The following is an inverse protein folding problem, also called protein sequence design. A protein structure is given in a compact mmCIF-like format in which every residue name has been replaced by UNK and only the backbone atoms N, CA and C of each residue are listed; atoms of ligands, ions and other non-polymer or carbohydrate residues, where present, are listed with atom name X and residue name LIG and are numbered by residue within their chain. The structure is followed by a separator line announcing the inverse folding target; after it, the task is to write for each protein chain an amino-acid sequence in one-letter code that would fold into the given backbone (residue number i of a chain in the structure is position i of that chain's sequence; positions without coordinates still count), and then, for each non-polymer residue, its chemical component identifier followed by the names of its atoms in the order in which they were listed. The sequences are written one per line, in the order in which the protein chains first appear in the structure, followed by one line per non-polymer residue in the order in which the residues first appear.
data_IF_082117358129
#
_entry.id   IF_082117358129
#
_cell.length_a   1.000
_cell.length_b   1.000
_cell.length_c   1.000
_cell.angle_alpha   90.00
_cell.angle_beta   90.00
_cell.angle_gamma   90.00
#
_symmetry.space_group_name_H-M   'P 1'
#
loop_
_entity.id
_entity.type
_entity.pdbx_description
1 polymer ?
#
# COMPACT_ATOMS: atom_id res chain seq x y z
N UNK A 1 -17.96 16.12 2.54
CA UNK A 1 -17.74 15.53 3.91
C UNK A 1 -16.48 14.41 3.51
N UNK A 2 -15.53 13.88 3.95
CA UNK A 2 -14.63 12.90 3.41
C UNK A 2 -14.84 11.83 4.66
N UNK A 3 -15.34 10.60 4.13
CA UNK A 3 -15.69 9.57 5.65
C UNK A 3 -14.44 8.11 4.95
N UNK A 4 -13.73 7.77 6.11
CA UNK A 4 -13.21 6.70 5.95
C UNK A 4 -13.78 5.36 6.57
N UNK A 5 -13.54 4.15 6.23
CA UNK A 5 -14.00 2.80 6.38
C UNK A 5 -12.56 2.31 7.13
N UNK A 6 -12.16 2.29 8.26
CA UNK A 6 -11.44 1.36 8.51
C UNK A 6 -11.45 0.16 8.65
N UNK A 7 -10.73 -0.93 7.85
CA UNK A 7 -11.04 -2.28 7.99
C UNK A 7 -10.35 -2.98 9.47
N UNK A 8 -10.50 -4.00 9.85
CA UNK A 8 -9.80 -4.87 10.82
C UNK A 8 -8.66 -5.36 10.18
N UNK A 9 -7.86 -5.61 9.13
CA UNK A 9 -7.01 -5.59 8.36
C UNK A 9 -6.07 -4.56 8.22
N UNK A 10 -5.91 -3.23 9.31
CA UNK A 10 -5.35 -2.17 9.21
C UNK A 10 -5.65 -1.39 7.79
N UNK A 11 -6.13 -1.68 6.85
CA UNK A 11 -6.66 -1.03 5.57
C UNK A 11 -7.11 0.04 5.38
N UNK A 12 -7.97 1.11 4.60
CA UNK A 12 -8.47 2.07 4.91
C UNK A 12 -9.09 2.38 3.84
N UNK A 13 -10.75 2.01 3.30
CA UNK A 13 -11.33 2.91 2.23
C UNK A 13 -12.00 4.06 2.43
N UNK A 14 -11.56 5.41 1.44
CA UNK A 14 -12.23 6.78 1.33
C UNK A 14 -12.73 6.57 0.62
N UNK A 15 -14.30 7.54 1.19
CA UNK A 15 -15.34 7.45 -0.06
C UNK A 15 -15.88 9.21 0.53
N UNK A 16 -15.99 10.08 -0.48
CA UNK A 16 -16.17 11.30 -0.70
C UNK A 16 -18.44 11.70 -0.51
N UNK A 17 -18.78 11.77 0.54
CA UNK A 17 -20.35 12.03 0.98
C UNK A 17 -20.50 13.65 0.92
N UNK A 18 -22.21 13.92 0.65
CA UNK A 18 -22.19 15.28 0.94
C UNK A 18 -22.64 14.91 2.91
N UNK A 19 -23.28 14.07 3.55
CA UNK A 19 -23.11 13.72 4.91
C UNK A 19 -23.37 12.58 5.11
N UNK A 20 -22.98 12.25 6.39
CA UNK A 20 -23.15 10.64 7.30
C UNK A 20 -23.82 10.29 7.27
N UNK A 21 -25.11 10.28 6.60
CA UNK A 21 -26.57 9.35 6.25
C UNK A 21 -25.76 8.73 4.68
N UNK A 22 -25.56 9.59 3.89
CA UNK A 22 -25.43 9.17 2.81
C UNK A 22 -23.66 7.89 3.34
N UNK A 23 -22.47 8.63 4.11
CA UNK A 23 -21.72 8.07 4.47
C UNK A 23 -22.02 6.38 5.17
N UNK A 24 -23.00 6.46 6.24
CA UNK A 24 -23.74 5.12 6.37
C UNK A 24 -24.21 3.98 5.32
N UNK A 25 -24.87 4.42 4.27
CA UNK A 25 -25.31 4.14 2.94
C UNK A 25 -24.80 3.41 2.76
N UNK A 26 -23.27 4.14 2.11
CA UNK A 26 -21.62 3.59 1.36
C UNK A 26 -21.34 2.95 2.13
N UNK A 27 -21.37 3.02 3.15
CA UNK A 27 -20.92 1.68 4.44
C UNK A 27 -21.07 0.39 4.40
N UNK A 28 -22.87 0.80 4.15
CA UNK A 28 -23.91 -1.03 3.95
C UNK A 28 -23.25 -1.53 2.68
N UNK A 29 -23.32 -0.44 1.15
CA UNK A 29 -23.23 -1.25 0.34
C UNK A 29 -21.70 -1.96 0.43
N UNK A 30 -20.41 -0.93 0.45
CA UNK A 30 -19.22 -1.87 1.19
C UNK A 30 -19.32 -2.73 1.45
N UNK A 31 -20.29 -3.09 2.85
CA UNK A 31 -20.09 -4.33 3.49
C UNK A 31 -20.62 -5.11 2.62
N UNK A 32 -21.77 -5.10 2.15
CA UNK A 32 -22.61 -5.89 0.79
C UNK A 32 -21.23 -6.41 -0.36
N UNK A 33 -20.73 -5.32 -0.98
CA UNK A 33 -20.10 -6.04 -1.95
C UNK A 33 -18.28 -6.24 -1.86
N UNK A 34 -18.02 -5.90 -0.92
CA UNK A 34 -16.20 -6.04 -0.54
C UNK A 34 -15.90 -6.85 0.42
N UNK A 35 -16.79 -6.72 1.91
CA UNK A 35 -16.62 -7.39 3.12
C UNK A 35 -17.05 -9.08 2.98
N UNK A 36 -18.11 -9.52 2.22
CA UNK A 36 -18.77 -10.68 1.93
C UNK A 36 -17.76 -11.36 1.45
N UNK A 37 -16.80 -10.76 0.39
CA UNK A 37 -15.84 -11.15 -0.41
C UNK A 37 -14.68 -11.78 0.43
N UNK A 38 -14.63 -10.82 1.52
CA UNK A 38 -13.30 -10.91 2.78
C UNK A 38 -13.51 -10.59 3.73
N UNK A 39 -14.53 -11.31 4.85
CA UNK A 39 -14.98 -11.04 6.00
C UNK A 39 -14.31 -10.95 6.67
N UNK A 40 -13.16 -10.68 6.96
CA UNK A 40 -11.68 -10.68 8.07
C UNK A 40 -11.60 -9.29 8.06
N UNK A 41 -12.24 -8.10 7.06
CA UNK A 41 -11.83 -6.51 7.18
C UNK A 41 -12.92 -6.59 8.12
N UNK A 42 -14.03 -7.51 9.06
CA UNK A 42 -14.80 -6.82 10.09
C UNK A 42 -13.79 -7.59 11.14
N UNK A 43 -14.09 -6.29 12.31
CA UNK A 43 -15.37 -5.65 12.29
C UNK A 43 -14.71 -3.98 11.76
N UNK A 44 -15.04 -3.03 11.15
CA UNK A 44 -14.67 -1.79 10.65
C UNK A 44 -15.42 -0.75 11.68
N UNK A 45 -14.87 0.52 11.15
CA UNK A 45 -14.95 1.88 11.49
C UNK A 45 -15.34 2.89 10.73
N UNK A 46 -15.95 3.71 10.85
CA UNK A 46 -16.82 5.12 10.24
C UNK A 46 -16.39 5.60 10.96
N UNK A 47 -15.56 6.74 10.35
CA UNK A 47 -14.90 7.90 10.34
C UNK A 47 -14.61 9.35 10.45
N UNK A 48 -15.31 10.55 9.92
CA UNK A 48 -15.28 11.91 9.63
C UNK A 48 -13.84 12.02 9.32
N UNK A 49 -13.16 12.46 8.02
CA UNK A 49 -11.78 13.18 7.99
C UNK A 49 -11.88 14.47 7.55
N UNK A 50 -11.15 15.47 8.12
CA UNK A 50 -11.02 16.77 7.75
C UNK A 50 -10.08 17.32 6.59
N UNK A 51 -8.56 16.38 6.99
CA UNK A 51 -7.81 16.17 6.33
C UNK A 51 -7.25 14.91 6.17
N UNK A 52 -6.52 14.87 4.71
CA UNK A 52 -6.29 13.50 4.04
C UNK A 52 -4.81 13.57 4.10
N UNK A 53 -3.94 12.90 4.10
CA UNK A 53 -2.60 12.87 3.24
C UNK A 53 -2.83 13.35 2.12
N UNK A 54 -2.16 14.01 1.05
CA UNK A 54 -2.30 14.55 0.10
C UNK A 54 -1.61 13.42 -1.07
N UNK A 55 -0.97 12.56 -0.37
CA UNK A 55 -0.23 11.47 -0.84
C UNK A 55 -1.49 9.90 -1.01
N UNK A 56 -1.53 9.56 -2.25
CA UNK A 56 -2.27 8.45 -2.97
C UNK A 56 -1.14 7.29 -3.00
N UNK A 57 0.00 7.44 -2.73
CA UNK A 57 0.76 5.88 -3.14
C UNK A 57 0.85 5.55 -1.67
N UNK A 58 0.94 6.17 -0.10
CA UNK A 58 0.79 5.69 1.19
C UNK A 58 -0.39 5.80 1.79
N UNK A 59 -1.75 6.14 1.29
CA UNK A 59 -3.04 6.34 1.84
C UNK A 59 -3.53 5.58 2.80
N UNK A 60 -3.06 4.46 2.96
CA UNK A 60 -3.34 4.10 4.03
C UNK A 60 -2.47 3.49 5.15
N UNK A 61 -1.47 4.13 4.87
CA UNK A 61 -0.63 4.42 6.09
C UNK A 61 -0.73 6.04 6.43
N UNK A 62 -1.66 5.64 7.72
CA UNK A 62 -1.88 7.07 8.42
C UNK A 62 -2.13 6.53 9.77
N UNK A 63 -2.19 8.01 10.53
CA UNK A 63 -2.30 7.17 12.20
C UNK A 63 -3.38 8.94 12.55
N UNK A 64 -3.73 8.82 14.36
CA UNK A 64 -4.30 9.82 14.83
C UNK A 64 -2.91 10.55 15.82
N UNK A 65 -2.56 11.67 15.35
CA UNK A 65 -2.02 12.56 16.14
C UNK A 65 -3.10 13.68 16.95
N UNK A 66 -3.35 13.28 18.25
CA UNK A 66 -4.18 14.79 18.68
C UNK A 66 -5.16 15.03 17.82
N UNK A 67 -6.22 13.88 17.35
CA UNK A 67 -7.39 14.47 16.39
C UNK A 67 -6.80 14.77 15.42
N UNK A 68 -5.66 15.14 14.34
CA UNK A 68 -5.45 15.17 13.23
C UNK A 68 -4.87 14.02 12.79
N UNK A 69 -5.76 13.70 11.40
CA UNK A 69 -4.65 12.54 10.75
C UNK A 69 -3.67 12.72 9.92
N UNK A 70 -2.36 12.13 10.25
CA UNK A 70 -0.96 12.57 9.68
C UNK A 70 -0.19 10.99 9.09
N UNK A 71 0.53 11.04 7.85
CA UNK A 71 1.13 10.21 7.26
C UNK A 71 1.88 9.39 8.70
N UNK A 72 1.50 8.13 8.61
CA UNK A 72 2.74 7.29 9.58
C UNK A 72 3.37 6.46 8.80
N UNK A 73 5.21 6.65 9.11
CA UNK A 73 5.95 6.57 8.04
C UNK A 73 6.23 5.07 8.16
N UNK A 74 6.35 4.62 9.80
CA UNK A 74 6.34 3.08 9.93
C UNK A 74 5.46 2.08 9.43
N UNK A 75 4.07 2.29 8.74
CA UNK A 75 3.22 1.63 8.30
C UNK A 75 3.44 1.62 6.88
N UNK A 76 3.88 3.21 6.12
CA UNK A 76 4.08 3.37 5.04
C UNK A 76 5.44 2.85 4.26
N UNK A 77 6.27 2.47 5.46
CA UNK A 77 7.49 1.61 4.52
C UNK A 77 6.91 0.03 4.97
N UNK A 78 6.06 -0.48 5.69
CA UNK A 78 5.37 -1.82 5.47
C UNK A 78 5.28 -1.79 4.25
N UNK A 79 3.79 -1.09 3.38
CA UNK A 79 3.67 -1.08 2.06
C UNK A 79 4.63 -1.33 1.33
N UNK A 80 5.58 -0.31 1.47
CA UNK A 80 6.45 0.08 0.66
C UNK A 80 7.32 -1.12 -0.14
N UNK A 81 8.01 -1.89 1.31
CA UNK A 81 8.56 -2.87 1.32
C UNK A 81 7.42 -4.10 0.80
N UNK A 82 6.23 -4.11 0.90
CA UNK A 82 5.55 -5.21 -0.13
C UNK A 82 5.75 -5.03 -1.15
N UNK A 83 5.66 -3.89 -1.72
CA UNK A 83 5.74 -3.82 -2.99
C UNK A 83 6.73 -3.64 -3.89
N UNK A 84 8.00 -3.54 -2.78
CA UNK A 84 9.57 -4.28 -3.60
C UNK A 84 9.26 -5.81 -3.21
N UNK A 85 8.97 -6.40 -2.65
CA UNK A 85 8.75 -7.64 -2.60
C UNK A 85 8.12 -8.59 -3.96
N UNK A 86 6.65 -7.50 -4.10
CA UNK A 86 5.71 -8.08 -5.26
C UNK A 86 6.80 -7.62 -6.54
N UNK A 87 7.29 -6.70 -6.75
CA UNK A 87 8.14 -6.81 -7.87
C UNK A 87 9.29 -7.23 -8.22
N UNK A 88 9.93 -7.80 -6.95
CA UNK A 88 11.28 -8.72 -6.68
C UNK A 88 10.47 -9.99 -7.42
N UNK A 89 9.74 -10.38 -7.06
CA UNK A 89 8.76 -11.77 -7.25
C UNK A 89 8.14 -11.83 -8.66
N UNK A 90 7.77 -10.79 -9.21
CA UNK A 90 7.37 -10.84 -10.76
C UNK A 90 8.88 -10.25 -11.32
N UNK A 91 9.96 -9.94 -10.98
CA UNK A 91 10.85 -9.57 -12.05
C UNK A 91 11.84 -11.08 -11.98
N UNK A 92 12.07 -11.48 -10.61
CA UNK A 92 12.37 -12.90 -10.96
C UNK A 92 11.53 -14.19 -11.55
N UNK A 93 10.54 -14.29 -11.91
CA UNK A 93 9.94 -14.65 -13.10
C UNK A 93 10.09 -14.11 -14.37
N UNK A 94 10.32 -12.92 -14.76
CA UNK A 94 10.55 -12.27 -15.53
C UNK A 94 11.88 -12.97 -15.91
N UNK A 95 12.95 -13.04 -15.13
CA UNK A 95 14.15 -13.55 -15.69
C UNK A 95 14.23 -14.81 -15.89
N UNK A 96 13.68 -15.85 -15.33
CA UNK A 96 13.86 -17.13 -15.51
C UNK A 96 12.99 -17.54 -16.68
N UNK A 97 12.11 -17.25 -17.19
CA UNK A 97 11.50 -16.97 -18.94
C UNK A 97 12.43 -17.05 -19.91
N UNK A 98 13.32 -15.88 -19.77
CA UNK A 98 14.77 -15.14 -20.47
C UNK A 98 15.61 -16.37 -20.60
N UNK A 99 16.02 -16.55 -19.36
CA UNK A 99 17.04 -17.59 -19.22
C UNK A 99 16.55 -18.71 -19.67
N UNK A 100 15.49 -19.68 -19.66
CA UNK A 100 14.92 -20.51 -20.22
C UNK A 100 14.91 -20.40 -22.09
N UNK A 101 15.17 -18.99 -22.56
CA UNK A 101 14.88 -18.69 -23.64
C UNK A 101 16.79 -18.82 -24.37
N UNK A 102 17.42 -18.63 -23.64
CA UNK A 102 18.67 -18.14 -24.16
C UNK A 102 19.34 -17.60 -23.76
N UNK A 103 18.69 -16.92 -22.99
CA UNK A 103 19.59 -15.09 -22.32
C UNK A 103 20.49 -15.45 -21.25
N UNK A 104 21.87 -14.95 -21.52
CA UNK A 104 22.71 -14.76 -20.25
C UNK A 104 21.55 -13.50 -19.48
N UNK A 105 21.31 -13.76 -17.77
CA UNK A 105 20.56 -13.12 -17.37
C UNK A 105 21.43 -13.21 -15.92
N UNK A 106 22.60 -13.14 -15.59
CA UNK A 106 23.16 -13.89 -14.63
C UNK A 106 23.58 -12.41 -13.86
N UNK A 107 23.76 -11.21 -14.53
CA UNK A 107 23.98 -10.10 -13.60
C UNK A 107 23.05 -9.74 -13.24
N UNK A 108 21.83 -9.65 -13.95
CA UNK A 108 20.27 -9.27 -13.91
C UNK A 108 20.22 -9.76 -12.56
N UNK A 109 19.99 -11.66 -12.67
CA UNK A 109 20.03 -12.00 -11.30
C UNK A 109 20.10 -11.84 -10.33
N UNK A 110 21.69 -11.67 -10.04
CA UNK A 110 22.36 -11.33 -9.30
C UNK A 110 21.89 -9.86 -8.24
N UNK A 111 21.58 -8.79 -9.26
CA UNK A 111 21.15 -7.44 -8.85
C UNK A 111 19.58 -7.69 -8.17
N UNK A 112 18.81 -8.48 -8.83
CA UNK A 112 17.34 -8.61 -8.26
C UNK A 112 17.39 -9.42 -6.93
N UNK A 113 18.67 -10.68 -6.81
CA UNK A 113 18.74 -11.46 -5.63
C UNK A 113 18.95 -10.43 -4.31
N UNK A 114 20.21 -9.55 -4.45
CA UNK A 114 20.34 -8.50 -3.85
C UNK A 114 19.77 -7.61 -3.37
N UNK A 115 18.50 -7.14 -3.34
CA UNK A 115 17.26 -6.11 -2.60
C UNK A 115 16.69 -6.88 -1.73
N UNK A 116 17.01 -6.14 -0.65
CA UNK A 116 16.47 -6.24 0.86
C UNK A 116 15.21 -5.12 0.52
N UNK A 117 13.94 -6.36 0.42
CA UNK A 117 12.90 -5.41 0.84
C UNK A 117 12.67 -4.06 2.30
N UNK A 118 13.58 -4.68 3.16
CA UNK A 118 13.02 -4.46 4.41
C UNK A 118 14.06 -3.32 4.83
N UNK A 119 14.96 -2.97 3.89
CA UNK A 119 15.82 -1.74 3.70
C UNK A 119 15.18 -0.56 3.93
N UNK A 120 13.85 -0.44 3.15
CA UNK A 120 13.11 0.98 3.52
C UNK A 120 12.93 1.52 4.98
N UNK A 121 12.33 0.26 5.47
CA UNK A 121 12.45 0.62 6.69
C UNK A 121 13.57 1.86 7.71
N UNK A 122 14.68 2.03 7.07
CA UNK A 122 15.28 2.88 7.28
C UNK A 122 15.33 4.29 6.87
N UNK A 123 13.96 4.52 6.08
CA UNK A 123 13.89 5.96 5.25
C UNK A 123 13.53 6.34 6.61
N UNK A 124 13.90 8.16 6.53
CA UNK A 124 13.73 9.26 7.18
C UNK A 124 12.60 9.81 6.78
N UNK A 125 11.58 9.99 5.66
CA UNK A 125 10.34 10.56 5.82
C UNK A 125 10.01 9.47 4.59
N UNK A 126 8.61 10.18 3.68
CA UNK A 126 7.73 9.91 3.04
C UNK A 126 8.38 9.83 1.70
N UNK A 127 9.32 10.89 1.68
CA UNK A 127 9.83 11.21 -0.05
C UNK A 127 11.15 10.36 -0.52
N UNK A 128 11.75 9.56 1.23
CA UNK A 128 12.71 8.47 0.81
C UNK A 128 11.86 7.46 0.53
N UNK A 129 10.81 7.09 0.80
CA UNK A 129 10.23 5.73 0.79
C UNK A 129 9.58 5.75 -0.83
N UNK A 130 9.25 7.03 -0.93
CA UNK A 130 8.93 6.83 -2.38
C UNK A 130 9.62 6.56 -3.79
N UNK A 131 10.90 7.03 -3.25
CA UNK A 131 12.43 6.84 -4.40
C UNK A 131 12.97 5.41 -4.04
N UNK A 132 12.77 4.94 -3.14
CA UNK A 132 13.40 3.83 -2.68
C UNK A 132 13.09 2.66 -3.44
N UNK A 133 12.54 2.59 -4.75
CA UNK A 133 12.39 1.39 -5.51
C UNK A 133 13.63 1.31 -5.97
N UNK A 134 14.33 0.15 -6.22
CA UNK A 134 15.56 -0.46 -6.50
C UNK A 134 15.41 -0.18 -8.17
N UNK A 135 16.54 0.38 -8.71
CA UNK A 135 16.42 0.73 -10.00
C UNK A 135 16.25 -1.02 -11.14
N UNK A 136 16.80 -1.95 -10.24
CA UNK A 136 17.08 -3.42 -10.30
C UNK A 136 15.23 -3.73 -10.59
N UNK A 137 14.40 -3.41 -10.32
CA UNK A 137 13.38 -3.77 -10.36
C UNK A 137 12.21 -2.90 -10.86
N UNK A 138 13.15 -1.56 -11.56
CA UNK A 138 11.99 -0.85 -12.67
C UNK A 138 11.83 -1.77 -13.76
N UNK A 139 10.67 -1.48 -14.53
CA UNK A 139 10.64 -2.20 -16.21
C UNK A 139 11.23 -1.36 -16.83
N UNK A 140 11.50 -2.01 -17.62
CA UNK A 140 12.89 -1.63 -18.57
C UNK A 140 12.11 -1.14 -19.91
#
# INVERSE_FOLDING_TARGET
MKVAFKRADGGVSITEVTDMDMGRVEFEKWKTSAVIANPEWLPATVETISNLPSDKEFRDAWEHVNGDVVENLSKAAGIQAIRISEAKAAKEKELLVREAGGEDVTAEKAQVQAVDPLSVRNAKNIDELKSSLPTALKRS
#
